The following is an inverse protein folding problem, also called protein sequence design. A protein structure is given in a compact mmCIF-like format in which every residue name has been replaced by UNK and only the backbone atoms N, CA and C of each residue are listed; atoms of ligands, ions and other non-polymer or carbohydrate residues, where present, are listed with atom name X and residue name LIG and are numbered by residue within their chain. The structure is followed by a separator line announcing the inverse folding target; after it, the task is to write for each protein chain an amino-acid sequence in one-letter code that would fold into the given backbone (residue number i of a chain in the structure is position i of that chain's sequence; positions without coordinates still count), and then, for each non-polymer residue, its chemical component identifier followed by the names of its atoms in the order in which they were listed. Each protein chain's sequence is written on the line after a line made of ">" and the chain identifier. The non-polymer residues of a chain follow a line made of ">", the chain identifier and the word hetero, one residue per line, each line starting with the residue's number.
data_IF_255213797079
#
_entry.id   IF_255213797079
#
_cell.length_a   1.000
_cell.length_b   1.000
_cell.length_c   1.000
_cell.angle_alpha   90.00
_cell.angle_beta   90.00
_cell.angle_gamma   90.00
#
_symmetry.space_group_name_H-M   'P 1'
#
loop_
_entity.id
_entity.type
_entity.pdbx_description
1 polymer ?
#
# COMPACT_ATOMS: atom_id res chain seq x y z
N UNK A 1 -12.27 2.27 -1.71
CA UNK A 1 -12.01 2.61 -0.17
C UNK A 1 -12.44 3.40 0.30
N UNK A 2 -13.03 2.97 1.84
CA UNK A 2 -14.30 4.26 2.60
C UNK A 2 -12.77 4.83 3.34
N UNK A 3 -13.40 5.88 4.47
CA UNK A 3 -12.61 6.52 5.13
C UNK A 3 -12.27 6.08 6.09
N UNK A 4 -12.81 5.22 6.86
CA UNK A 4 -11.91 4.64 7.55
C UNK A 4 -10.66 3.76 7.53
N UNK A 5 -10.44 3.26 6.18
CA UNK A 5 -9.76 2.62 5.42
C UNK A 5 -8.51 3.68 5.20
N UNK A 6 -9.01 4.70 4.48
CA UNK A 6 -8.15 5.76 3.94
C UNK A 6 -7.26 6.41 5.45
N UNK A 7 -7.94 6.64 6.61
CA UNK A 7 -7.24 7.12 7.58
C UNK A 7 -6.11 6.20 8.08
N UNK A 8 -6.60 4.68 8.36
CA UNK A 8 -5.63 4.04 8.65
C UNK A 8 -4.73 3.53 7.53
N UNK A 9 -4.87 3.83 6.94
CA UNK A 9 -3.46 4.12 5.05
C UNK A 9 -2.92 5.16 5.26
N UNK A 10 -3.40 5.90 5.69
CA UNK A 10 -2.85 7.45 5.88
C UNK A 10 -1.57 6.96 7.26
N UNK A 11 -2.21 7.13 8.57
CA UNK A 11 -1.36 6.88 9.90
C UNK A 11 -0.14 5.94 9.15
N UNK A 12 -0.69 4.56 8.51
CA UNK A 12 0.66 3.71 8.30
C UNK A 12 2.30 4.73 7.00
N UNK A 13 1.08 5.51 6.08
CA UNK A 13 1.91 6.25 5.62
C UNK A 13 2.55 7.19 6.16
N UNK A 14 2.19 7.92 7.10
CA UNK A 14 3.11 8.86 8.26
C UNK A 14 4.35 8.18 8.78
N UNK A 15 3.57 7.13 8.99
CA UNK A 15 5.13 5.83 10.01
C UNK A 15 5.91 5.77 9.19
N UNK A 16 5.71 5.30 7.61
CA UNK A 16 6.58 5.17 6.66
C UNK A 16 7.59 6.19 6.25
N UNK A 17 7.17 7.32 6.75
CA UNK A 17 7.55 8.54 5.88
C UNK A 17 8.78 8.81 7.04
N UNK A 18 8.30 9.03 8.27
CA UNK A 18 9.56 9.02 9.56
C UNK A 18 10.53 8.01 10.01
N UNK A 19 10.03 6.44 9.20
CA UNK A 19 10.77 5.06 9.37
C UNK A 19 12.10 5.27 8.24
N UNK A 20 10.91 5.62 7.34
CA UNK A 20 12.26 5.40 5.94
C UNK A 20 12.30 6.76 5.09
N UNK A 21 13.76 7.18 4.93
CA UNK A 21 13.86 8.30 4.11
C UNK A 21 13.73 7.98 2.93
N UNK A 22 14.12 6.99 2.04
CA UNK A 22 13.75 6.75 0.52
C UNK A 22 12.49 5.99 0.32
N UNK A 23 11.84 6.02 0.80
CA UNK A 23 10.11 5.96 0.52
C UNK A 23 9.95 7.08 0.21
N UNK A 24 9.51 7.04 -1.49
CA UNK A 24 8.63 8.23 -2.18
C UNK A 24 6.96 8.15 -2.03
N UNK A 25 6.20 6.79 -2.19
CA UNK A 25 5.16 6.43 -1.55
C UNK A 25 4.86 5.03 -0.79
N UNK A 26 3.37 4.65 -0.70
CA UNK A 26 2.92 3.13 -0.49
C UNK A 26 1.83 3.41 -1.61
N UNK A 27 2.28 1.69 -1.95
CA UNK A 27 1.00 1.48 -2.59
C UNK A 27 -0.29 0.74 -1.66
N UNK A 28 -1.36 0.78 -2.20
CA UNK A 28 -2.26 0.02 -1.06
C UNK A 28 -2.66 -0.62 -2.42
N UNK A 29 -3.33 -1.82 -1.84
CA UNK A 29 -4.29 -2.81 -2.17
C UNK A 29 -5.25 -3.26 -2.02
N UNK A 30 -6.39 -2.91 -1.87
CA UNK A 30 -7.66 -3.36 -1.27
C UNK A 30 -8.04 -4.90 -1.64
N UNK A 31 -7.98 -5.88 -0.76
CA UNK A 31 -8.37 -7.06 -0.95
C UNK A 31 -9.68 -7.27 -1.41
N UNK A 32 -10.36 -8.70 -1.65
CA UNK A 32 -11.55 -9.36 -1.65
C UNK A 32 -12.33 -9.35 -0.14
N UNK A 33 -11.27 -9.36 0.80
CA UNK A 33 -11.45 -9.98 2.28
C UNK A 33 -11.87 -8.34 3.06
N UNK A 34 -11.53 -7.38 2.14
CA UNK A 34 -11.36 -5.94 3.02
C UNK A 34 -10.09 -5.60 4.05
N UNK A 35 -9.31 -6.79 3.55
CA UNK A 35 -7.96 -6.48 4.08
C UNK A 35 -7.31 -5.24 3.47
N UNK A 36 -5.85 -4.69 3.25
CA UNK A 36 -5.29 -3.79 2.89
C UNK A 36 -4.19 -4.14 3.11
N UNK A 37 -3.61 -4.44 1.60
CA UNK A 37 -1.60 -4.74 1.74
C UNK A 37 -1.20 -3.55 1.48
N UNK A 38 -0.37 -2.83 2.32
CA UNK A 38 0.22 -1.58 2.02
C UNK A 38 1.86 -1.96 1.97
N UNK A 39 2.13 -1.33 0.81
CA UNK A 39 3.63 -1.79 0.42
C UNK A 39 4.32 -0.49 -0.55
N UNK A 40 5.55 -0.25 0.53
CA UNK A 40 6.17 0.88 0.11
C UNK A 40 7.01 0.87 -0.74
N UNK A 41 7.08 2.29 -1.40
CA UNK A 41 8.40 2.18 -2.58
C UNK A 41 9.24 2.85 -2.52
N UNK A 42 10.39 3.35 -3.30
CA UNK A 42 11.34 4.57 -3.75
C UNK A 42 10.61 5.27 -5.01
N UNK A 43 11.58 6.11 -5.03
CA UNK A 43 11.46 6.99 -6.49
C UNK A 43 11.52 6.28 -8.01
N UNK A 44 12.46 5.01 -7.43
CA UNK A 44 12.81 4.60 -9.03
C UNK A 44 11.21 3.13 -9.15
N UNK A 45 10.37 3.59 -8.18
CA UNK A 45 8.87 2.15 -7.92
C UNK A 45 9.68 1.01 -7.50
N UNK A 46 10.41 0.88 -7.12
CA UNK A 46 11.24 -0.52 -6.45
C UNK A 46 10.91 -0.18 -4.86
N UNK A 47 9.93 -1.47 -4.39
CA UNK A 47 9.70 -1.83 -2.67
C UNK A 47 10.81 -1.51 -2.22
N UNK A 48 10.37 -1.00 -1.03
CA UNK A 48 11.48 -0.70 0.02
C UNK A 48 10.55 -0.68 1.22
N UNK A 49 12.04 -1.57 2.17
CA UNK A 49 11.26 -1.79 3.84
C UNK A 49 10.27 -2.85 3.44
N UNK A 50 9.30 -3.23 4.74
CA UNK A 50 8.52 -4.42 4.85
C UNK A 50 6.89 -3.72 4.58
N UNK A 51 6.32 -4.61 3.64
CA UNK A 51 4.69 -4.48 3.74
C UNK A 51 4.13 -4.63 4.59
N UNK A 52 2.70 -3.93 5.07
CA UNK A 52 2.01 -4.40 6.00
C UNK A 52 0.93 -4.81 5.69
N UNK A 53 -0.12 -5.72 5.93
CA UNK A 53 -1.48 -5.92 6.39
C UNK A 53 -2.27 -4.76 6.96
N UNK A 54 -3.38 -4.29 6.90
CA UNK A 54 -4.37 -3.21 7.64
C UNK A 54 -5.40 -3.73 7.42
N UNK A 55 -6.40 -4.10 8.54
CA UNK A 55 -7.47 -4.07 8.25
C UNK A 55 -8.29 -3.27 9.27
N UNK A 56 -9.20 -2.76 8.52
CA UNK A 56 -10.01 -2.18 9.39
C UNK A 56 -11.43 -2.42 9.91
N UNK A 57 -12.15 -3.19 11.26
CA UNK A 57 -13.27 -3.87 11.71
C UNK A 57 -13.79 -2.79 13.03
N UNK A 58 -14.70 -2.57 12.46
CA UNK A 58 -15.74 -1.69 13.68
C UNK A 58 -15.89 -2.30 14.95
N UNK A 59 -15.27 -2.05 16.01
CA UNK A 59 -15.33 -2.99 16.99
C UNK A 59 -14.50 -3.23 17.90
N UNK A 60 -13.38 -3.80 17.43
CA UNK A 60 -12.08 -4.45 18.29
C UNK A 60 -11.16 -4.74 17.47
N UNK A 61 -9.86 -4.78 18.20
CA UNK A 61 -8.70 -4.82 17.75
C UNK A 61 -8.49 -5.48 16.22
N UNK A 62 -7.67 -4.53 15.28
CA UNK A 62 -6.57 -4.64 14.29
C UNK A 62 -5.92 -6.09 14.15
N UNK A 63 -7.23 -7.16 13.36
CA UNK A 63 -6.59 -8.56 13.34
C UNK A 63 -7.17 -8.60 11.85
N UNK A 64 -5.69 -8.82 10.79
CA UNK A 64 -5.52 -9.18 10.00
C UNK A 64 -6.07 -10.93 9.43
N UNK A 65 -7.12 -10.57 8.40
CA UNK A 65 -8.12 -11.85 8.29
C UNK A 65 -7.04 -13.51 8.55
N UNK A 66 -7.78 -14.64 8.68
CA UNK A 66 -6.97 -15.55 8.94
C UNK A 66 -6.15 -15.73 7.09
N UNK A 67 -7.15 -15.36 6.00
CA UNK A 67 -6.63 -15.84 4.62
C UNK A 67 -5.04 -14.98 4.85
N UNK A 68 -5.39 -13.51 4.96
CA UNK A 68 -3.99 -12.64 4.66
C UNK A 68 -2.82 -13.12 5.66
N UNK A 69 -3.14 -13.76 6.98
CA UNK A 69 -2.40 -14.27 7.71
C UNK A 69 -1.80 -15.49 7.22
N UNK A 70 -2.12 -16.27 6.41
CA UNK A 70 -1.57 -17.41 5.76
C UNK A 70 -0.61 -17.12 4.71
N UNK A 71 -1.45 -16.37 3.66
CA UNK A 71 -0.64 -15.82 2.16
C UNK A 71 -0.06 -14.60 1.88
N UNK A 72 -0.28 -13.89 3.26
CA UNK A 72 0.45 -12.41 3.44
C UNK A 72 -0.41 -11.32 2.07
N UNK A 73 -1.43 -11.78 1.79
CA UNK A 73 -2.32 -11.09 0.47
C UNK A 73 -1.19 -11.04 -0.55
N UNK A 74 -0.75 -11.97 -0.85
CA UNK A 74 0.52 -11.76 -2.32
C UNK A 74 -0.58 -12.60 -3.83
N UNK A 75 -1.25 -13.07 -3.19
CA UNK A 75 -2.37 -13.35 -4.49
C UNK A 75 -3.24 -12.00 -5.07
N UNK A 76 -2.22 -11.99 -6.42
CA UNK A 76 -3.02 -11.10 -7.33
C UNK A 76 -4.50 -10.82 -7.45
N UNK A 77 -4.36 -12.28 -8.00
CA UNK A 77 -6.12 -12.44 -8.03
C UNK A 77 -7.41 -11.81 -7.11
N UNK A 78 -7.01 -11.17 -5.78
CA UNK A 78 -7.67 -11.26 -4.82
C UNK A 78 -7.26 -9.85 -4.36
N UNK A 79 -7.09 -9.05 -5.64
CA UNK A 79 -6.90 -7.27 -5.91
C UNK A 79 -8.09 -6.58 -6.22
N UNK A 80 -8.90 -5.95 -5.72
CA UNK A 80 -10.37 -5.30 -5.99
C UNK A 80 -10.01 -3.96 -6.52
N UNK A 81 -9.00 -3.14 -5.77
CA UNK A 81 -8.33 -1.65 -6.00
C UNK A 81 -7.57 -1.43 -5.57
N UNK A 82 -6.62 -0.59 -6.67
CA UNK A 82 -5.20 -0.53 -6.21
C UNK A 82 -5.25 1.14 -6.39
N UNK A 83 -4.50 1.96 -5.16
CA UNK A 83 -3.93 3.10 -5.28
C UNK A 83 -2.83 3.70 -4.75
N UNK A 84 -2.01 4.87 -4.50
CA UNK A 84 -1.09 5.39 -4.40
C UNK A 84 -1.12 6.56 -3.14
N UNK A 85 -0.36 6.56 -2.32
CA UNK A 85 -0.17 7.58 -0.97
C UNK A 85 0.89 7.72 -1.43
N UNK A 86 1.19 8.92 -2.02
CA UNK A 86 2.21 10.04 -2.26
C UNK A 86 2.56 10.52 -0.71
N UNK A 87 4.23 10.07 -0.23
CA UNK A 87 4.81 11.10 0.99
C UNK A 87 4.74 12.33 0.76
N UNK A 88 5.37 12.66 -0.37
CA UNK A 88 5.95 13.59 -1.24
C UNK A 88 5.90 14.14 -2.34
N UNK A 89 4.53 14.53 -2.58
CA UNK A 89 4.42 14.52 -4.23
C UNK A 89 4.59 15.95 -5.10
N UNK A 90 5.11 16.79 -4.21
CA UNK A 90 5.65 18.11 -4.74
C UNK A 90 7.16 18.01 -5.31
N UNK A 91 7.60 16.61 -4.96
CA UNK A 91 9.34 16.89 -5.41
C UNK A 91 8.82 15.63 -6.70
N UNK A 92 7.80 15.36 -7.10
CA UNK A 92 8.17 14.54 -8.26
C UNK A 92 6.86 15.14 -9.22
N UNK A 93 7.45 15.47 -10.63
CA UNK A 93 6.61 15.80 -11.69
C UNK A 93 5.64 14.58 -12.07
N UNK A 94 4.18 15.31 -12.61
CA UNK A 94 3.68 14.34 -13.11
C UNK A 94 4.23 13.27 -14.44
N UNK A 95 4.92 13.59 -15.26
CA UNK A 95 5.70 12.26 -15.82
C UNK A 95 6.52 11.46 -14.94
N UNK A 96 7.73 11.53 -14.39
CA UNK A 96 8.18 10.57 -12.82
C UNK A 96 7.12 9.94 -12.30
N UNK A 97 6.08 11.21 -12.01
CA UNK A 97 4.73 9.66 -10.79
C UNK A 97 4.74 9.00 -12.08
N UNK A 98 3.87 8.89 -13.02
CA UNK A 98 3.18 8.40 -14.14
C UNK A 98 4.41 6.85 -14.73
N UNK A 99 5.82 7.35 -14.60
CA UNK A 99 6.44 6.14 -14.51
C UNK A 99 6.86 4.97 -13.57
N UNK A 100 6.89 6.08 -11.99
CA UNK A 100 6.81 5.22 -11.02
C UNK A 100 5.43 4.19 -11.25
N UNK A 101 4.11 4.75 -10.99
CA UNK A 101 2.64 4.27 -11.21
C UNK A 101 3.07 2.93 -12.24
N UNK A 102 3.16 2.97 -13.32
CA UNK A 102 3.15 2.06 -14.64
C UNK A 102 4.23 0.96 -14.08
N UNK A 103 5.78 0.94 -13.21
CA UNK A 103 6.41 0.19 -12.95
C UNK A 103 5.38 -0.74 -11.59
N UNK A 104 5.23 0.46 -10.51
CA UNK A 104 5.04 -0.44 -9.67
C UNK A 104 3.22 -1.04 -9.76
N UNK A 105 2.78 -0.96 -10.51
CA UNK A 105 1.43 -1.20 -10.81
C UNK A 105 1.61 -2.78 -11.58
N UNK A 106 2.57 -2.95 -12.32
CA UNK A 106 3.14 -4.05 -12.98
C UNK A 106 3.75 -4.61 -12.18
N UNK A 107 4.19 -4.42 -11.20
CA UNK A 107 4.78 -5.35 -10.34
C UNK A 107 4.11 -6.07 -9.50
N UNK A 108 3.35 -5.34 -9.29
CA UNK A 108 1.82 -5.68 -8.06
C UNK A 108 1.04 -6.79 -8.98
N UNK A 109 0.78 -7.02 -10.23
CA UNK A 109 0.12 -7.88 -10.80
C UNK A 109 0.64 -8.74 -11.16
N UNK A 110 1.95 -9.37 -10.99
CA UNK A 110 2.81 -10.56 -11.49
C UNK A 110 2.68 -11.68 -10.36
N UNK A 111 2.03 -11.83 -9.25
CA UNK A 111 2.02 -12.20 -8.28
C UNK A 111 1.04 -13.51 -8.01
#
# INVERSE_FOLDING_TARGET
>A
MNEAQLGLSRSYADKIQSSNAEAAGVLLLVLDCGCIKAAPFNRHGDPVGRSALLRVIAGEKRRVCLRCRKDQGEDGARVLESTVLWLQPCLLSKRERDKILRKVLAGSAKR
#
